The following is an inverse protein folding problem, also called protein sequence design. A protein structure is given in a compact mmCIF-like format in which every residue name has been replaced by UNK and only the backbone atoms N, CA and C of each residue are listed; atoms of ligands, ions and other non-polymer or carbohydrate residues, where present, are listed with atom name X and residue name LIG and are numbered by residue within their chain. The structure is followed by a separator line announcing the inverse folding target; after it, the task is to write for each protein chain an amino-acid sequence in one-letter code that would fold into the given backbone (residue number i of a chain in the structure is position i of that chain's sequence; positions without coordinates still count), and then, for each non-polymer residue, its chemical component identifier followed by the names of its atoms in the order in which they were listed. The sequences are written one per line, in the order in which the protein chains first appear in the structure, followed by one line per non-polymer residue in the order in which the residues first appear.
data_IF_261660100610
#
_entry.id   IF_261660100610
#
_cell.length_a   1.000
_cell.length_b   1.000
_cell.length_c   1.000
_cell.angle_alpha   90.00
_cell.angle_beta   90.00
_cell.angle_gamma   90.00
#
_symmetry.space_group_name_H-M   'P 1'
#
loop_
_entity.id
_entity.type
_entity.pdbx_description
1 polymer ?
#
# COMPACT_ATOMS: atom_id res chain seq x y z
N UNK A 1 -28.72 -42.93 -36.68
CA UNK A 1 -27.95 -41.41 -36.39
C UNK A 1 -29.18 -41.03 -35.18
N UNK A 2 -28.35 -41.17 -34.11
CA UNK A 2 -29.26 -40.45 -33.06
C UNK A 2 -27.97 -39.34 -32.30
N UNK A 3 -28.06 -38.52 -31.41
CA UNK A 3 -27.26 -37.31 -31.42
C UNK A 3 -26.90 -37.85 -29.91
N UNK A 4 -26.01 -37.61 -29.24
CA UNK A 4 -25.68 -37.25 -27.61
C UNK A 4 -25.30 -35.93 -27.76
N UNK A 5 -25.98 -35.09 -26.82
CA UNK A 5 -25.59 -33.85 -26.36
C UNK A 5 -24.71 -33.61 -25.52
N UNK A 6 -23.86 -32.49 -25.89
CA UNK A 6 -22.72 -32.29 -25.15
C UNK A 6 -23.10 -31.65 -23.75
N UNK A 7 -23.12 -32.59 -22.97
CA UNK A 7 -22.84 -32.32 -21.36
C UNK A 7 -21.85 -30.89 -21.06
N UNK A 8 -21.82 -29.77 -21.37
CA UNK A 8 -20.99 -28.73 -21.11
C UNK A 8 -21.03 -29.00 -19.70
N UNK A 9 -19.82 -29.78 -18.98
CA UNK A 9 -19.74 -29.52 -17.56
C UNK A 9 -19.69 -28.12 -17.01
N UNK A 10 -20.66 -27.11 -16.18
CA UNK A 10 -21.02 -25.94 -15.72
C UNK A 10 -19.34 -26.06 -14.89
N UNK A 11 -18.19 -25.74 -15.16
CA UNK A 11 -17.67 -25.06 -14.25
C UNK A 11 -18.09 -23.87 -12.88
N UNK A 12 -18.45 -24.16 -12.36
CA UNK A 12 -18.65 -23.32 -11.15
C UNK A 12 -17.56 -22.91 -10.52
N UNK A 13 -16.99 -21.49 -11.70
CA UNK A 13 -15.98 -20.95 -10.78
C UNK A 13 -16.38 -20.69 -9.02
N UNK A 14 -15.15 -20.87 -8.55
CA UNK A 14 -15.00 -20.60 -6.66
C UNK A 14 -14.97 -19.15 -6.59
N UNK A 15 -15.62 -18.96 -5.13
CA UNK A 15 -15.95 -17.48 -4.84
C UNK A 15 -14.84 -16.55 -5.40
N UNK A 16 -15.01 -15.50 -6.11
CA UNK A 16 -14.28 -14.85 -6.93
C UNK A 16 -13.70 -13.72 -5.99
N UNK A 17 -12.94 -14.70 -4.67
CA UNK A 17 -12.36 -13.83 -3.24
C UNK A 17 -11.05 -13.26 -4.31
N UNK A 18 -10.29 -13.60 -5.17
CA UNK A 18 -8.99 -13.17 -5.46
C UNK A 18 -9.07 -12.21 -6.65
N UNK A 19 -10.08 -12.32 -7.25
CA UNK A 19 -10.28 -11.05 -8.31
C UNK A 19 -10.52 -9.53 -7.73
N UNK A 20 -9.11 -9.12 -7.38
CA UNK A 20 -9.80 -7.63 -7.26
C UNK A 20 -9.83 -6.50 -8.74
N UNK A 21 -10.87 -5.98 -8.93
CA UNK A 21 -11.05 -5.56 -9.66
C UNK A 21 -10.20 -4.28 -9.98
N UNK A 22 -9.52 -3.96 -11.28
CA UNK A 22 -8.44 -2.73 -11.42
C UNK A 22 -9.13 -1.55 -10.96
N UNK A 23 -10.45 -1.04 -10.66
CA UNK A 23 -11.05 -0.60 -9.98
C UNK A 23 -10.92 -0.20 -8.24
N UNK A 24 -11.22 -1.10 -8.11
CA UNK A 24 -11.10 -1.52 -6.42
C UNK A 24 -8.95 -1.28 -6.06
N UNK A 25 -8.52 -1.76 -7.08
CA UNK A 25 -6.99 -1.75 -6.54
C UNK A 25 -6.60 0.03 -6.89
N UNK A 26 -7.25 0.58 -7.69
CA UNK A 26 -6.92 2.02 -8.22
C UNK A 26 -7.63 2.28 -6.49
N UNK A 27 -8.74 2.18 -6.28
CA UNK A 27 -9.47 3.03 -4.96
C UNK A 27 -8.57 2.31 -3.84
N UNK A 28 -8.07 1.18 -3.83
CA UNK A 28 -6.86 0.84 -2.67
C UNK A 28 -5.52 1.88 -2.15
N UNK A 29 -4.94 2.24 -3.89
CA UNK A 29 -4.20 2.75 -4.24
C UNK A 29 -4.09 4.24 -3.86
N UNK A 30 -5.58 5.10 -3.86
CA UNK A 30 -5.54 6.08 -3.76
C UNK A 30 -6.04 6.62 -2.29
N UNK A 31 -6.96 5.39 -1.89
CA UNK A 31 -6.69 5.42 -0.15
C UNK A 31 -5.11 5.46 0.80
N UNK A 32 -4.54 4.91 0.36
CA UNK A 32 -3.51 4.46 1.19
C UNK A 32 -2.23 5.72 0.77
N UNK A 33 -2.31 6.17 -0.54
CA UNK A 33 -1.58 7.99 -0.89
C UNK A 33 -1.98 9.17 0.36
N UNK A 34 -3.93 9.27 0.43
CA UNK A 34 -4.38 9.78 0.49
C UNK A 34 -4.17 9.69 2.80
N UNK A 35 -3.75 8.69 3.10
CA UNK A 35 -3.85 8.77 4.46
C UNK A 35 -2.43 8.66 5.03
N UNK A 36 -1.65 9.06 3.89
CA UNK A 36 -0.23 9.25 4.02
C UNK A 36 0.12 9.95 5.27
N UNK A 37 1.12 10.16 6.08
CA UNK A 37 1.43 10.68 6.79
C UNK A 37 2.76 12.30 6.52
N UNK A 38 1.91 13.01 6.10
CA UNK A 38 3.01 13.87 5.18
C UNK A 38 3.71 15.12 6.32
N UNK A 39 3.41 15.45 7.85
CA UNK A 39 3.89 15.93 8.47
C UNK A 39 5.91 15.55 8.43
N UNK A 40 5.78 14.10 8.76
CA UNK A 40 7.40 13.57 8.31
C UNK A 40 7.93 13.69 7.37
N UNK A 41 7.51 14.22 6.39
CA UNK A 41 8.18 14.77 5.03
C UNK A 41 8.83 16.26 5.14
N UNK A 42 9.78 16.03 4.49
CA UNK A 42 10.81 17.33 3.86
C UNK A 42 9.89 18.25 3.44
N UNK A 43 9.92 19.76 3.45
CA UNK A 43 8.99 20.70 3.32
C UNK A 43 8.59 20.35 1.53
N UNK A 44 9.72 20.41 0.69
CA UNK A 44 9.84 20.51 -0.68
C UNK A 44 9.02 19.16 -1.13
N UNK A 45 9.31 18.01 -0.40
CA UNK A 45 8.85 16.81 -0.90
C UNK A 45 6.78 16.86 -0.18
N UNK A 46 6.90 17.51 0.74
CA UNK A 46 5.39 17.58 0.61
C UNK A 46 4.67 18.13 0.26
N UNK A 47 5.19 19.45 -0.59
CA UNK A 47 4.35 20.59 -1.32
C UNK A 47 4.21 19.94 -2.63
N UNK A 48 5.37 18.53 -2.83
CA UNK A 48 4.96 18.40 -4.23
C UNK A 48 4.13 17.06 -4.19
N UNK A 49 3.70 16.20 -3.25
CA UNK A 49 3.44 15.34 -2.93
C UNK A 49 1.33 15.56 -2.85
N UNK A 50 1.63 17.27 -1.98
CA UNK A 50 0.50 17.89 -2.12
C UNK A 50 -0.52 17.93 -3.27
N UNK A 51 0.40 18.80 -3.95
CA UNK A 51 0.24 19.12 -5.73
C UNK A 51 -0.15 18.02 -6.76
N UNK A 52 0.21 16.54 -6.55
CA UNK A 52 0.07 15.25 -6.86
C UNK A 52 -1.25 14.45 -6.55
N UNK A 53 -1.38 14.70 -4.96
CA UNK A 53 -3.00 14.49 -4.60
C UNK A 53 -3.82 15.31 -4.99
N UNK A 54 -3.45 16.72 -4.94
CA UNK A 54 -4.74 17.54 -5.42
C UNK A 54 -4.68 17.02 -7.16
N UNK A 55 -4.18 16.47 -7.64
CA UNK A 55 -4.60 15.99 -9.13
C UNK A 55 -5.32 14.57 -8.83
N UNK A 56 -5.31 13.56 -8.15
CA UNK A 56 -5.04 12.42 -7.57
C UNK A 56 -7.03 12.95 -7.36
N UNK A 57 -6.94 13.57 -6.69
CA UNK A 57 -8.63 13.85 -6.65
C UNK A 57 -9.20 14.43 -7.27
N UNK A 58 -8.78 15.57 -8.61
CA UNK A 58 -9.15 16.47 -9.32
C UNK A 58 -9.91 15.13 -10.75
N UNK A 59 -8.85 14.01 -10.91
CA UNK A 59 -8.66 13.18 -12.49
C UNK A 59 -8.41 11.79 -11.92
N UNK A 60 -8.42 11.21 -10.60
CA UNK A 60 -8.15 10.13 -10.26
C UNK A 60 -6.77 9.62 -10.79
N UNK A 61 -6.67 8.07 -9.83
CA UNK A 61 -5.02 7.52 -10.07
C UNK A 61 -4.84 7.28 -11.76
N UNK A 62 -5.39 7.51 -12.51
CA UNK A 62 -5.11 7.12 -14.37
C UNK A 62 -5.35 8.17 -14.76
N UNK A 63 -5.21 9.07 -14.26
CA UNK A 63 -4.98 10.74 -14.83
C UNK A 63 -3.45 11.11 -14.62
N UNK A 64 -2.70 10.26 -13.38
CA UNK A 64 -1.49 10.23 -13.10
C UNK A 64 -0.29 9.86 -13.99
N UNK A 65 0.94 10.27 -14.55
CA UNK A 65 2.14 9.70 -15.08
C UNK A 65 2.73 8.58 -14.55
N UNK A 66 3.53 8.19 -14.85
CA UNK A 66 4.40 7.33 -14.15
C UNK A 66 5.18 7.45 -13.36
N UNK A 67 5.25 8.88 -12.91
CA UNK A 67 6.43 9.54 -12.59
C UNK A 67 5.98 9.86 -11.26
N UNK A 68 4.34 10.41 -11.38
CA UNK A 68 3.56 10.98 -10.26
C UNK A 68 3.38 9.72 -9.52
N UNK A 69 2.89 8.59 -9.76
CA UNK A 69 2.87 7.31 -9.11
C UNK A 69 3.73 6.66 -8.31
N UNK A 70 5.22 6.92 -8.91
CA UNK A 70 6.50 6.52 -8.56
C UNK A 70 6.75 7.75 -7.65
N UNK A 71 6.06 8.89 -7.11
CA UNK A 71 6.72 9.87 -6.05
C UNK A 71 6.06 9.63 -5.28
N UNK A 72 4.54 9.29 -5.26
CA UNK A 72 3.91 9.25 -4.48
C UNK A 72 4.22 7.90 -3.75
N UNK A 73 4.26 6.24 -4.45
CA UNK A 73 4.46 5.35 -4.13
C UNK A 73 6.09 5.09 -3.25
N UNK A 74 6.74 6.08 -3.44
CA UNK A 74 8.17 6.37 -2.92
C UNK A 74 7.76 7.08 -1.26
N UNK A 75 6.78 8.12 -1.67
CA UNK A 75 6.48 8.89 -0.36
C UNK A 75 5.78 7.94 0.40
N UNK A 76 5.25 6.92 0.45
CA UNK A 76 4.05 6.36 0.96
C UNK A 76 5.05 5.60 1.42
N UNK A 77 6.10 4.65 1.06
CA UNK A 77 7.26 3.93 1.66
C UNK A 77 7.67 4.63 2.71
N UNK A 78 8.29 5.66 2.35
CA UNK A 78 9.60 6.48 3.43
C UNK A 78 8.10 6.74 4.70
N UNK A 79 7.06 7.30 4.46
CA UNK A 79 6.11 7.57 5.34
C UNK A 79 5.59 6.75 6.35
N UNK A 80 5.51 5.33 5.53
CA UNK A 80 5.37 4.28 6.26
C UNK A 80 6.31 3.78 7.18
N UNK A 81 7.97 3.49 6.71
CA UNK A 81 9.24 3.80 7.52
C UNK A 81 9.40 4.67 9.00
N UNK A 82 8.83 5.84 8.64
CA UNK A 82 8.52 6.95 9.23
C UNK A 82 8.08 6.36 10.69
N UNK A 83 6.60 5.73 10.03
CA UNK A 83 5.93 5.52 11.35
C UNK A 83 6.04 4.31 11.86
N UNK A 84 6.37 3.00 11.28
CA UNK A 84 7.59 2.33 12.15
C UNK A 84 8.47 2.27 12.82
N UNK A 85 8.93 3.49 12.88
CA UNK A 85 10.16 3.63 13.66
C UNK A 85 9.74 4.52 14.36
N UNK A 86 8.75 5.03 14.88
CA UNK A 86 8.55 5.93 16.00
C UNK A 86 7.19 4.96 17.15
N UNK A 87 7.23 3.67 17.09
CA UNK A 87 6.68 3.32 19.04
C UNK A 87 6.72 2.40 19.29
N UNK A 88 6.32 1.83 20.47
CA UNK A 88 8.13 1.96 21.67
C UNK A 88 7.48 0.41 22.35
N UNK A 89 8.73 -0.33 22.24
CA UNK A 89 8.67 -1.58 23.22
C UNK A 89 9.14 -2.76 22.90
N UNK A 90 10.72 -2.39 22.45
CA UNK A 90 11.89 -3.85 22.63
C UNK A 90 13.04 -3.46 23.31
N UNK A 91 13.16 -3.67 25.02
CA UNK A 91 14.16 -3.56 25.96
C UNK A 91 15.06 -4.27 25.51
N UNK A 92 16.26 -3.80 24.81
CA UNK A 92 17.80 -4.35 24.96
C UNK A 92 18.05 -4.21 25.92
N UNK A 93 17.61 -4.76 27.06
CA UNK A 93 18.31 -4.34 28.19
C UNK A 93 19.67 -4.84 28.09
N UNK A 94 20.74 -4.25 28.27
CA UNK A 94 22.20 -4.97 28.38
C UNK A 94 22.11 -6.60 29.29
N UNK A 95 22.93 -7.43 28.87
CA UNK A 95 22.76 -8.28 29.17
C UNK A 95 23.39 -7.96 31.11
N UNK A 96 22.99 -8.35 31.90
CA UNK A 96 23.23 -7.85 33.33
C UNK A 96 24.46 -9.02 33.60
N UNK A 97 25.64 -8.40 33.72
CA UNK A 97 26.18 -9.63 34.25
C UNK A 97 26.54 -9.45 35.42
N UNK A 98 26.24 -10.65 35.97
CA UNK A 98 25.96 -11.12 37.00
C UNK A 98 27.76 -10.89 37.76
N UNK A 99 28.36 -10.44 38.78
CA UNK A 99 29.94 -10.38 39.39
C UNK A 99 30.03 -11.55 39.40
N UNK A 100 31.05 -12.05 39.15
CA UNK A 100 32.20 -13.52 39.33
C UNK A 100 32.23 -13.53 40.74
N UNK A 101 31.60 -14.66 41.60
CA UNK A 101 32.15 -14.87 42.51
C UNK A 101 33.94 -15.37 43.11
N UNK A 102 34.12 -14.73 43.91
CA UNK A 102 36.03 -14.63 44.69
C UNK A 102 36.09 -16.18 44.66
#
# INVERSE_FOLDING_TARGET
RKARKAGKVRRVEGPNSQYKSPYVLDLETKDRWENMDLEGLHEVNREEVEKVLGKVRAVGVRGLSTAERELLDRMADASDRARGRGRPGGRHAPPRQLPRPS
#
